data_IF_617665454523
#
_entry.id   IF_617665454523
#
_cell.length_a   1.000
_cell.length_b   1.000
_cell.length_c   1.000
_cell.angle_alpha   90.00
_cell.angle_beta   90.00
_cell.angle_gamma   90.00
#
_symmetry.space_group_name_H-M   'P 1'
#
loop_
_entity.id
_entity.type
_entity.pdbx_description
1 polymer ?
#
# COMPACT_ATOMS: atom_id res chain seq x y z
N UNK A 1 2.32 -36.76 -37.26
CA UNK A 1 0.77 -36.39 -36.33
C UNK A 1 1.14 -36.42 -35.28
N UNK A 2 1.66 -36.81 -34.25
CA UNK A 2 1.24 -36.77 -32.55
C UNK A 2 2.09 -35.73 -32.04
N UNK A 3 3.30 -34.81 -33.08
CA UNK A 3 4.13 -33.85 -32.57
C UNK A 3 3.19 -32.96 -33.25
N UNK A 4 2.18 -32.71 -33.90
CA UNK A 4 1.77 -31.13 -33.98
C UNK A 4 0.66 -31.39 -33.03
N UNK A 5 0.36 -31.87 -32.07
CA UNK A 5 -1.01 -31.98 -31.00
C UNK A 5 0.25 -31.50 -29.57
N UNK A 6 1.13 -31.87 -29.34
CA UNK A 6 1.78 -31.89 -28.32
C UNK A 6 2.64 -29.95 -28.38
N UNK A 7 2.94 -29.22 -29.73
CA UNK A 7 2.96 -28.26 -29.92
C UNK A 7 1.83 -27.17 -29.67
N UNK A 8 0.53 -27.61 -29.56
CA UNK A 8 -0.81 -27.18 -29.71
C UNK A 8 -0.84 -26.76 -28.09
N UNK A 9 -0.88 -27.88 -27.98
CA UNK A 9 -0.74 -28.02 -26.27
C UNK A 9 -0.12 -26.97 -25.15
N UNK A 10 1.20 -26.76 -25.85
CA UNK A 10 2.24 -26.25 -25.12
C UNK A 10 1.82 -24.83 -25.29
N UNK A 11 1.40 -23.93 -26.53
CA UNK A 11 0.66 -23.32 -27.23
C UNK A 11 -0.03 -22.32 -26.56
N UNK A 12 -1.11 -23.27 -25.90
CA UNK A 12 -2.29 -23.30 -25.16
C UNK A 12 -1.71 -23.18 -23.36
N UNK A 13 -0.84 -23.70 -23.17
CA UNK A 13 -0.26 -23.27 -21.78
C UNK A 13 0.52 -22.35 -21.36
N UNK A 14 0.86 -21.63 -22.70
CA UNK A 14 2.04 -20.49 -22.49
C UNK A 14 0.60 -19.26 -22.95
N UNK A 15 -0.01 -18.84 -23.56
CA UNK A 15 -1.10 -18.40 -23.82
C UNK A 15 -2.30 -18.00 -22.00
N UNK A 16 -2.24 -19.12 -21.57
CA UNK A 16 -3.09 -18.95 -20.39
C UNK A 16 -2.02 -18.59 -18.93
N UNK A 17 -0.99 -18.89 -19.53
CA UNK A 17 -0.05 -18.03 -18.08
C UNK A 17 0.49 -16.95 -18.45
N UNK A 18 -0.07 -16.38 -19.37
CA UNK A 18 0.52 -14.34 -19.59
C UNK A 18 -1.12 -13.95 -19.37
N UNK A 19 -2.35 -14.59 -19.33
CA UNK A 19 -3.60 -14.27 -19.01
C UNK A 19 -3.81 -14.16 -17.24
N UNK A 20 -3.05 -14.86 -16.57
CA UNK A 20 -2.42 -14.77 -14.96
C UNK A 20 -2.27 -13.56 -14.68
N UNK A 21 -1.36 -12.93 -15.29
CA UNK A 21 -0.55 -11.59 -15.21
C UNK A 21 -1.11 -10.46 -14.67
N UNK A 22 -1.94 -10.78 -13.28
CA UNK A 22 -2.80 -9.29 -12.82
C UNK A 22 -2.17 -8.53 -11.66
N UNK A 23 -2.31 -7.24 -12.33
CA UNK A 23 -1.59 -5.96 -11.37
C UNK A 23 -1.82 -6.73 -9.51
N UNK A 24 -1.14 -7.04 -9.01
CA UNK A 24 -1.39 -6.66 -7.49
C UNK A 24 -1.49 -5.21 -6.90
N UNK A 25 -2.71 -5.64 -6.30
CA UNK A 25 -3.30 -3.80 -5.40
C UNK A 25 -3.09 -4.06 -3.98
N UNK A 26 -2.09 -3.29 -3.44
CA UNK A 26 -1.94 -3.18 -2.05
C UNK A 26 -3.57 -2.99 -1.14
N UNK A 27 -3.83 -3.80 -0.44
CA UNK A 27 -5.06 -3.40 0.17
C UNK A 27 -4.84 -3.34 1.90
N UNK A 28 -5.43 -2.18 2.52
CA UNK A 28 -4.83 -1.97 3.91
C UNK A 28 -6.71 -1.76 4.47
N UNK A 29 -6.44 -1.58 5.80
CA UNK A 29 -7.94 -2.02 6.38
C UNK A 29 -7.90 -0.90 7.36
N UNK A 30 -9.26 -0.64 7.43
CA UNK A 30 -9.68 0.92 8.28
C UNK A 30 -10.93 0.68 8.84
N UNK A 31 -11.41 1.60 9.26
CA UNK A 31 -13.05 1.53 9.78
C UNK A 31 -14.02 2.60 9.65
N UNK A 32 -15.26 2.31 9.22
CA UNK A 32 -16.17 3.13 9.15
C UNK A 32 -17.48 3.04 10.02
N UNK A 33 -17.56 4.24 10.58
CA UNK A 33 -19.34 4.63 11.14
C UNK A 33 -18.91 4.65 12.65
N UNK A 34 -19.86 4.74 13.94
CA UNK A 34 -19.63 5.20 15.11
C UNK A 34 -19.43 3.51 15.59
N UNK A 35 -19.88 2.26 15.03
CA UNK A 35 -19.43 1.32 15.32
C UNK A 35 -18.01 0.63 15.24
N UNK A 36 -17.38 1.36 14.41
CA UNK A 36 -16.30 1.23 13.99
C UNK A 36 -15.88 -0.57 13.10
N UNK A 37 -17.05 -0.59 12.13
CA UNK A 37 -16.73 -1.76 11.21
C UNK A 37 -15.81 -1.48 10.29
N UNK A 38 -14.99 -2.80 10.17
CA UNK A 38 -13.99 -3.11 9.70
C UNK A 38 -13.87 -3.14 8.21
N UNK A 39 -13.16 -2.38 7.35
CA UNK A 39 -13.55 -2.21 5.67
C UNK A 39 -12.20 -2.13 4.77
N UNK A 40 -12.01 -2.76 4.03
CA UNK A 40 -10.69 -2.56 3.06
C UNK A 40 -10.57 -1.57 2.41
N UNK A 41 -9.50 -0.93 2.20
CA UNK A 41 -9.07 -0.08 1.09
C UNK A 41 -7.92 -0.28 0.32
N UNK A 42 -8.09 -0.09 -0.93
CA UNK A 42 -7.26 -0.55 -2.05
C UNK A 42 -6.66 1.14 -2.31
N UNK A 43 -5.07 0.51 -1.91
CA UNK A 43 -4.30 1.49 -2.71
C UNK A 43 -3.54 1.33 -3.95
N UNK A 44 -3.95 2.83 -4.38
CA UNK A 44 -3.61 2.82 -6.00
C UNK A 44 -2.05 3.46 -6.19
N UNK A 45 -1.70 4.03 -5.71
CA UNK A 45 -0.74 4.92 -5.93
C UNK A 45 0.21 5.34 -3.99
N UNK A 46 1.29 4.91 -3.92
CA UNK A 46 1.58 4.69 -3.24
C UNK A 46 3.82 5.37 -3.12
N UNK A 47 4.36 6.32 -3.60
CA UNK A 47 5.22 6.66 -4.39
C UNK A 47 6.11 6.27 -2.72
N UNK A 48 7.31 6.08 -3.43
CA UNK A 48 8.19 5.45 -2.02
C UNK A 48 9.02 6.48 -1.31
N UNK A 49 8.99 6.75 0.23
CA UNK A 49 9.46 7.66 0.76
C UNK A 49 10.73 8.19 0.62
N UNK A 50 11.26 9.45 0.85
CA UNK A 50 12.55 9.63 0.54
C UNK A 50 13.78 9.47 2.15
N UNK A 51 14.56 8.79 1.30
CA UNK A 51 15.50 8.29 2.67
C UNK A 51 16.15 9.83 3.07
N UNK A 52 16.48 9.92 4.85
CA UNK A 52 16.52 10.74 4.85
C UNK A 52 18.69 10.33 4.70
N UNK A 53 19.18 11.53 4.51
CA UNK A 53 20.28 11.76 4.10
C UNK A 53 21.44 11.16 5.37
N UNK A 54 21.35 11.61 6.41
CA UNK A 54 22.06 11.31 7.18
C UNK A 54 21.79 10.12 8.01
N UNK A 55 20.76 8.95 7.71
CA UNK A 55 20.54 7.80 7.82
C UNK A 55 21.48 7.01 6.76
N UNK A 56 20.95 7.60 5.49
CA UNK A 56 22.52 6.87 4.49
C UNK A 56 23.87 6.82 5.40
N UNK A 57 23.88 8.22 5.52
CA UNK A 57 25.39 8.25 5.58
C UNK A 57 25.58 7.54 6.66
N UNK A 58 24.54 7.07 7.52
CA UNK A 58 25.38 6.37 8.96
C UNK A 58 24.86 4.82 8.81
N UNK A 59 24.45 4.63 7.61
CA UNK A 59 24.02 2.97 6.92
C UNK A 59 22.71 2.76 8.61
N UNK A 60 21.81 3.95 8.91
CA UNK A 60 20.62 3.36 9.74
C UNK A 60 19.28 3.15 8.66
N UNK A 61 18.46 2.16 9.26
CA UNK A 61 17.48 1.24 8.55
C UNK A 61 16.48 0.85 9.48
N UNK A 62 15.53 1.07 9.26
CA UNK A 62 14.21 1.52 10.06
C UNK A 62 13.07 0.92 9.44
N UNK A 63 11.81 1.08 10.58
CA UNK A 63 10.41 0.79 10.60
C UNK A 63 9.91 1.94 10.58
N UNK A 64 8.39 3.00 10.16
CA UNK A 64 7.40 3.41 11.03
C UNK A 64 6.31 3.22 10.84
N UNK A 65 5.65 2.90 11.75
CA UNK A 65 3.97 2.77 12.08
C UNK A 65 3.12 4.21 12.02
N UNK A 66 2.36 3.78 10.72
CA UNK A 66 1.53 5.31 10.78
C UNK A 66 0.16 5.10 10.86
N UNK A 67 -0.49 5.76 11.13
CA UNK A 67 -2.15 5.91 10.98
C UNK A 67 -2.76 7.27 10.48
N UNK A 68 -3.68 6.84 10.07
CA UNK A 68 -4.36 8.07 9.14
C UNK A 68 -6.04 7.85 9.36
N UNK A 69 -6.38 8.33 8.11
CA UNK A 69 -7.56 8.47 7.85
C UNK A 69 -7.41 8.64 5.91
N UNK A 70 -8.30 7.80 5.57
CA UNK A 70 -8.77 8.08 4.10
C UNK A 70 -10.18 8.81 3.77
N UNK A 71 -10.26 9.82 3.09
CA UNK A 71 -11.35 10.78 2.32
C UNK A 71 -12.38 10.37 1.81
N UNK A 72 -13.36 10.85 1.62
CA UNK A 72 -14.18 10.21 0.21
C UNK A 72 -13.57 10.30 -1.17
N UNK A 73 -12.54 10.76 -1.23
CA UNK A 73 -11.68 11.20 -2.21
C UNK A 73 -10.61 10.27 -2.75
N UNK A 74 -10.08 9.34 -1.51
CA UNK A 74 -9.28 8.16 -1.52
C UNK A 74 -8.06 9.06 -1.27
N UNK A 75 -8.06 10.41 -1.11
CA UNK A 75 -6.54 10.92 0.02
C UNK A 75 -6.39 10.74 1.41
N UNK A 76 -5.36 10.84 1.60
CA UNK A 76 -5.13 10.60 3.11
C UNK A 76 -4.84 11.90 3.93
N UNK A 77 -5.68 11.56 4.90
CA UNK A 77 -5.99 12.86 6.29
C UNK A 77 -5.33 12.73 7.48
N UNK A 78 -4.73 13.64 7.70
CA UNK A 78 -4.03 13.92 9.41
C UNK A 78 -3.05 12.32 9.90
N UNK A 79 -1.86 11.90 9.01
CA UNK A 79 -1.19 11.30 9.30
C UNK A 79 -0.37 11.61 10.30
N UNK A 80 -0.33 10.09 11.05
CA UNK A 80 1.06 10.53 12.68
C UNK A 80 1.73 8.99 12.70
N UNK A 81 2.48 9.43 13.45
CA UNK A 81 3.35 7.77 13.46
C UNK A 81 2.42 7.48 15.37
N UNK A 82 2.21 6.21 15.15
CA UNK A 82 1.86 5.53 16.03
C UNK A 82 3.17 4.82 16.78
N UNK A 83 4.50 4.56 16.06
CA UNK A 83 6.07 3.70 16.23
C UNK A 83 6.71 3.83 15.59
N UNK A 84 7.88 3.96 15.82
CA UNK A 84 9.59 3.98 14.96
C UNK A 84 10.41 3.59 15.61
N UNK A 85 11.33 2.62 14.85
CA UNK A 85 12.43 2.59 15.21
C UNK A 85 13.14 2.55 14.32
N UNK A 86 14.44 3.06 14.14
CA UNK A 86 14.55 4.15 15.64
C UNK A 86 14.11 4.78 15.69
N UNK A 87 13.72 5.95 16.92
CA UNK A 87 12.76 6.88 17.20
C UNK A 87 12.87 7.93 16.81
N UNK A 88 12.66 8.82 15.69
CA UNK A 88 12.73 10.00 15.37
C UNK A 88 13.62 10.02 14.08
N UNK A 89 14.32 9.63 13.70
CA UNK A 89 14.78 9.06 12.53
C UNK A 89 14.02 9.33 10.96
N UNK A 90 13.41 8.52 11.00
CA UNK A 90 11.97 8.39 9.73
C UNK A 90 11.04 9.05 9.97
N UNK A 91 10.36 9.84 11.20
CA UNK A 91 9.08 9.87 11.33
C UNK A 91 8.69 10.63 10.09
N UNK A 92 9.50 11.74 9.77
CA UNK A 92 9.59 13.16 8.61
C UNK A 92 9.31 12.25 7.64
N UNK A 93 10.57 12.02 7.12
CA UNK A 93 10.14 11.12 6.22
C UNK A 93 8.88 10.29 5.99
N UNK A 94 8.27 9.57 6.42
CA UNK A 94 7.34 8.58 6.45
C UNK A 94 6.07 9.68 6.18
N UNK A 95 5.85 10.54 6.77
CA UNK A 95 4.96 11.02 6.78
C UNK A 95 4.29 11.95 6.12
N UNK A 96 5.53 12.33 4.94
CA UNK A 96 5.54 13.17 3.78
C UNK A 96 5.33 12.34 2.43
N UNK A 97 5.66 11.01 2.96
CA UNK A 97 5.55 9.64 2.02
C UNK A 97 4.04 9.27 2.05
N UNK A 98 3.53 9.29 3.34
CA UNK A 98 2.05 8.70 3.07
C UNK A 98 0.89 10.05 2.80
N UNK A 99 1.23 11.66 3.18
CA UNK A 99 0.42 12.19 2.55
C UNK A 99 0.42 12.51 0.57
N UNK A 100 0.90 11.80 -0.17
CA UNK A 100 1.01 11.30 -1.52
C UNK A 100 0.39 9.87 -1.75
N UNK A 101 0.17 9.34 -0.68
CA UNK A 101 -0.53 8.26 -0.65
C UNK A 101 -2.03 8.00 -1.63
N UNK A 102 -2.68 8.01 -3.00
CA UNK A 102 -3.91 7.67 -3.32
C UNK A 102 -4.47 6.53 -2.65
N UNK A 103 -5.77 6.19 -2.21
CA UNK A 103 -6.55 5.09 -2.90
C UNK A 103 -7.71 5.56 -3.36
N UNK A 104 -8.16 4.64 -3.65
CA UNK A 104 -9.81 4.10 -3.77
C UNK A 104 -10.42 4.82 -3.54
N UNK A 105 -11.35 5.52 -3.92
CA UNK A 105 -12.22 6.28 -3.40
C UNK A 105 -13.17 5.18 -2.18
N UNK A 106 -13.68 5.15 -1.35
CA UNK A 106 -14.06 3.99 -0.28
C UNK A 106 -15.46 4.32 -0.34
N UNK A 107 -16.15 2.93 -0.54
CA UNK A 107 -17.63 3.25 -0.71
C UNK A 107 -17.97 1.82 0.71
N UNK A 108 -18.85 2.14 1.55
CA UNK A 108 -19.76 1.39 1.81
C UNK A 108 -21.23 1.35 1.84
N UNK A 109 -21.25 0.15 1.55
CA UNK A 109 -23.36 -0.32 1.44
C UNK A 109 -23.59 0.81 -0.22
N UNK A 110 -22.96 0.96 -1.13
CA UNK A 110 -22.79 2.23 -2.09
C UNK A 110 -22.57 3.11 -1.55
N UNK A 111 -22.51 3.63 -0.62
CA UNK A 111 -22.12 4.96 -0.38
C UNK A 111 -20.68 5.91 -0.22
N UNK A 112 -20.48 6.95 -0.39
CA UNK A 112 -19.00 7.14 -0.30
C UNK A 112 -19.07 7.58 1.08
N UNK A 113 -17.91 7.18 1.33
CA UNK A 113 -17.58 6.69 2.94
C UNK A 113 -16.05 7.69 3.20
N UNK A 114 -15.90 7.88 4.48
CA UNK A 114 -14.48 8.30 4.94
C UNK A 114 -14.35 6.74 5.77
N UNK A 115 -13.00 6.51 5.79
CA UNK A 115 -12.82 5.31 6.67
C UNK A 115 -11.14 6.16 7.44
N UNK A 116 -11.63 5.34 8.75
CA UNK A 116 -10.80 6.01 9.61
C UNK A 116 -9.64 4.58 10.40
N UNK A 117 -8.15 5.51 10.77
CA UNK A 117 -7.67 4.53 11.32
C UNK A 117 -7.01 3.30 10.81
N UNK A 118 -6.70 3.76 9.23
CA UNK A 118 -6.01 3.13 8.78
C UNK A 118 -4.29 3.10 9.16
N UNK A 119 -4.03 1.92 9.70
CA UNK A 119 -2.38 1.64 9.47
C UNK A 119 -1.63 1.05 8.80
N UNK A 120 -0.81 1.34 8.61
CA UNK A 120 0.41 0.94 7.57
C UNK A 120 1.84 1.11 8.10
N UNK A 121 2.93 0.21 7.72
CA UNK A 121 3.92 0.09 8.16
C UNK A 121 4.81 0.42 7.00
N UNK A 122 5.88 1.43 7.16
CA UNK A 122 6.85 1.71 6.04
C UNK A 122 7.90 1.22 6.66
N UNK A 123 8.86 0.31 5.51
CA UNK A 123 10.24 0.20 5.93
C UNK A 123 10.97 0.76 5.39
N UNK A 124 12.36 1.45 5.87
CA UNK A 124 13.51 2.06 5.50
C UNK A 124 14.67 1.27 5.04
N UNK A 125 15.00 0.33 4.00
CA UNK A 125 16.49 -0.52 3.94
C UNK A 125 17.12 0.02 2.79
N UNK A 126 18.49 -0.13 3.15
CA UNK A 126 19.50 0.39 2.41
C UNK A 126 19.61 -1.21 1.46
N UNK A 127 20.11 -0.84 -0.17
CA UNK A 127 20.43 -1.95 -0.95
C UNK A 127 21.56 -1.92 -1.09
#
# INVERSE_FOLDING_TARGET
MKVHMKSLNYLLVFVFALLLSTAAFSVDKGYVGEEGTEIEVIRVSAPPPEYPRRAVRLGVEGTVRLEFDVDTDGSVLDPYVVESNPQGVFDRAAIKAVRKFLYEPPTYNGTSVKVNNVQIDLTFKLT
#
